data_IF_583280497885
#
_entry.id   IF_583280497885
#
_cell.length_a   1.000
_cell.length_b   1.000
_cell.length_c   1.000
_cell.angle_alpha   90.00
_cell.angle_beta   90.00
_cell.angle_gamma   90.00
#
_symmetry.space_group_name_H-M   'P 1'
#
loop_
_entity.id
_entity.type
_entity.pdbx_description
1 polymer ?
#
# COMPACT_ATOMS: atom_id res chain seq x y z
N UNK A 1 55.77 -16.49 7.38
CA UNK A 1 55.75 -15.24 6.54
C UNK A 1 54.72 -15.32 5.51
N UNK A 2 53.67 -15.27 5.78
CA UNK A 2 52.25 -14.98 5.38
C UNK A 2 52.25 -13.99 4.15
N UNK A 3 52.69 -13.94 2.91
CA UNK A 3 52.99 -12.42 2.03
C UNK A 3 51.46 -11.62 2.03
N UNK A 4 51.88 -10.65 2.48
CA UNK A 4 50.27 -9.54 2.35
C UNK A 4 50.13 -10.00 0.37
N UNK A 5 48.58 -10.14 0.06
CA UNK A 5 47.85 -10.38 -0.80
C UNK A 5 47.41 -8.96 -0.69
N UNK A 6 48.16 -7.87 -1.23
CA UNK A 6 47.10 -6.49 -1.86
C UNK A 6 46.04 -6.27 -2.74
N UNK A 7 45.15 -6.17 -2.13
CA UNK A 7 43.75 -6.46 -2.65
C UNK A 7 43.46 -4.98 -3.38
N UNK A 8 44.29 -4.37 -4.32
CA UNK A 8 43.73 -3.73 -5.26
C UNK A 8 42.45 -3.73 -5.87
N UNK A 9 41.34 -3.52 -5.76
CA UNK A 9 40.17 -3.34 -5.95
C UNK A 9 40.54 -2.42 -7.96
N UNK A 10 40.66 -2.74 -8.37
CA UNK A 10 41.21 -2.05 -9.82
C UNK A 10 39.72 -2.07 -10.64
N UNK A 11 38.73 -0.49 -10.68
CA UNK A 11 38.31 -0.62 -11.07
C UNK A 11 37.90 -1.03 -12.61
N UNK A 12 37.58 -2.74 -13.41
CA UNK A 12 37.61 -3.06 -14.21
C UNK A 12 36.34 -2.32 -15.15
N UNK A 13 36.48 -1.22 -16.16
CA UNK A 13 35.99 -0.38 -16.65
C UNK A 13 35.17 -1.04 -17.95
N UNK A 14 34.80 -2.24 -18.08
CA UNK A 14 34.51 -3.15 -19.39
C UNK A 14 33.76 -4.02 -19.74
N UNK A 15 32.60 -3.48 -18.39
CA UNK A 15 31.07 -4.13 -18.44
C UNK A 15 29.79 -3.70 -18.04
N UNK A 16 29.32 -2.90 -19.42
CA UNK A 16 28.24 -2.11 -19.34
C UNK A 16 26.93 -2.85 -18.80
N UNK A 17 26.92 -4.26 -18.58
CA UNK A 17 25.54 -4.68 -17.40
C UNK A 17 26.26 -5.13 -16.15
N UNK A 18 27.39 -5.01 -16.01
CA UNK A 18 27.52 -5.37 -14.42
C UNK A 18 27.17 -4.33 -13.55
N UNK A 19 27.18 -3.56 -13.77
CA UNK A 19 26.90 -2.30 -12.70
C UNK A 19 25.28 -2.50 -12.43
N UNK A 20 24.56 -2.94 -11.27
CA UNK A 20 23.13 -2.49 -10.97
C UNK A 20 23.09 -1.02 -10.81
N UNK A 21 21.98 -0.60 -11.79
CA UNK A 21 21.76 0.69 -12.37
C UNK A 21 21.06 1.96 -10.88
N UNK A 22 20.73 0.66 -9.82
CA UNK A 22 20.70 1.63 -8.18
C UNK A 22 21.74 1.42 -7.62
N UNK A 23 23.13 1.12 -8.22
CA UNK A 23 24.00 1.24 -6.89
C UNK A 23 25.00 2.49 -7.81
N UNK A 24 25.93 3.35 -7.34
CA UNK A 24 26.73 3.98 -7.26
C UNK A 24 28.28 3.52 -7.69
N UNK A 25 29.57 4.18 -8.35
CA UNK A 25 30.64 3.67 -8.70
C UNK A 25 31.03 2.91 -6.87
N UNK A 26 30.81 3.79 -6.12
CA UNK A 26 30.97 3.62 -4.58
C UNK A 26 30.28 2.28 -3.33
N UNK A 27 29.58 1.40 -4.71
CA UNK A 27 28.71 0.90 -3.79
C UNK A 27 27.33 0.84 -3.17
N UNK A 28 27.36 2.51 -2.90
CA UNK A 28 26.23 2.99 -2.61
C UNK A 28 24.70 3.25 -3.05
N UNK A 29 23.58 2.77 -2.32
CA UNK A 29 22.36 3.15 -2.72
C UNK A 29 21.84 4.28 -3.69
N UNK A 30 22.24 4.18 -5.05
CA UNK A 30 21.35 5.66 -5.21
C UNK A 30 19.77 5.60 -5.44
N UNK A 31 18.75 6.26 -4.77
CA UNK A 31 18.00 6.71 -4.53
C UNK A 31 17.32 6.99 -5.85
N UNK A 32 15.98 6.07 -5.98
CA UNK A 32 15.27 6.64 -7.11
C UNK A 32 13.85 7.51 -6.31
N UNK A 33 13.92 8.94 -7.26
CA UNK A 33 12.70 9.14 -6.90
C UNK A 33 11.66 9.67 -8.34
N UNK A 34 10.50 8.84 -8.11
CA UNK A 34 9.80 9.18 -9.41
C UNK A 34 8.89 10.43 -9.45
N UNK A 35 8.56 10.42 -10.81
CA UNK A 35 8.52 11.62 -11.21
C UNK A 35 7.03 11.78 -11.19
N UNK A 36 5.89 13.03 -10.97
CA UNK A 36 4.72 12.49 -11.26
C UNK A 36 4.46 12.86 -12.31
N UNK A 37 3.58 11.70 -12.76
CA UNK A 37 3.23 11.15 -14.05
C UNK A 37 1.82 12.39 -14.38
N UNK A 38 1.64 12.62 -15.82
CA UNK A 38 0.45 13.55 -16.61
C UNK A 38 0.34 12.81 -17.82
N UNK A 39 -1.69 13.06 -17.48
CA UNK A 39 -1.90 12.17 -18.79
C UNK A 39 -3.56 11.94 -18.51
N UNK A 40 -3.86 11.64 -19.43
CA UNK A 40 -5.66 11.11 -19.37
C UNK A 40 -5.83 9.64 -18.82
N UNK A 41 -4.60 8.66 -19.36
CA UNK A 41 -4.72 7.31 -18.56
C UNK A 41 -4.57 7.47 -17.14
N UNK A 42 -3.34 8.71 -16.51
CA UNK A 42 -3.42 8.64 -15.53
C UNK A 42 -4.54 9.41 -14.31
N UNK A 43 -5.54 9.99 -14.92
CA UNK A 43 -6.62 10.30 -14.60
C UNK A 43 -7.61 9.69 -14.62
N UNK A 44 -7.78 8.90 -15.61
CA UNK A 44 -8.85 7.70 -15.20
C UNK A 44 -8.63 6.91 -14.19
N UNK A 45 -7.24 6.53 -14.20
CA UNK A 45 -6.90 5.58 -12.82
C UNK A 45 -7.08 6.08 -11.63
N UNK A 46 -6.65 7.30 -11.70
CA UNK A 46 -6.72 8.00 -10.44
C UNK A 46 -8.38 8.27 -10.13
N UNK A 47 -9.56 8.22 -11.27
CA UNK A 47 -10.89 8.28 -10.54
C UNK A 47 -11.34 6.73 -9.89
N UNK A 48 -10.69 5.92 -10.87
CA UNK A 48 -11.22 4.20 -10.51
C UNK A 48 -10.46 4.22 -8.78
N UNK A 49 -9.39 4.77 -9.04
CA UNK A 49 -8.70 4.49 -7.39
C UNK A 49 -9.17 5.56 -6.40
N UNK A 50 -10.43 6.10 -6.65
CA UNK A 50 -11.40 7.03 -5.77
C UNK A 50 -12.09 6.39 -5.44
N UNK A 51 -12.97 5.64 -6.25
CA UNK A 51 -13.70 5.15 -6.28
C UNK A 51 -13.69 3.83 -5.75
N UNK A 52 -12.56 3.17 -5.73
CA UNK A 52 -11.98 2.41 -4.54
C UNK A 52 -11.91 2.67 -3.27
N UNK A 53 -11.60 3.57 -2.96
CA UNK A 53 -11.49 4.12 -1.50
C UNK A 53 -13.07 4.30 -1.16
N UNK A 54 -13.95 4.99 -1.98
CA UNK A 54 -15.27 5.66 -1.53
C UNK A 54 -16.01 4.50 -0.95
N UNK A 55 -15.56 3.21 -2.07
CA UNK A 55 -17.00 1.60 -1.43
C UNK A 55 -15.88 0.82 -0.60
N UNK A 56 -14.09 1.21 -0.30
CA UNK A 56 -13.83 0.68 0.60
C UNK A 56 -13.86 1.46 2.38
N UNK A 57 -14.09 2.70 2.53
CA UNK A 57 -14.25 3.02 3.42
C UNK A 57 -15.95 3.36 3.60
N UNK A 58 -16.72 3.06 2.38
CA UNK A 58 -18.31 3.71 2.29
C UNK A 58 -18.92 2.02 3.04
N UNK A 59 -18.49 0.95 2.67
CA UNK A 59 -19.11 -0.88 3.05
C UNK A 59 -19.16 -0.56 4.36
N UNK A 60 -17.76 -0.47 5.20
CA UNK A 60 -18.08 -0.84 6.55
C UNK A 60 -19.37 -0.25 7.62
N UNK A 61 -19.55 0.73 6.39
CA UNK A 61 -20.97 1.69 7.14
C UNK A 61 -22.57 0.98 6.59
N UNK A 62 -22.33 0.36 5.88
CA UNK A 62 -23.37 -0.16 4.97
C UNK A 62 -24.32 -1.56 5.84
N UNK A 63 -25.14 -1.52 6.39
CA UNK A 63 -26.06 -2.32 7.03
C UNK A 63 -26.81 -3.09 6.50
N UNK A 64 -27.31 -4.35 6.17
CA UNK A 64 -28.36 -4.91 5.73
C UNK A 64 -28.98 -5.88 7.05
N UNK A 65 -30.32 -5.14 7.68
CA UNK A 65 -31.20 -6.28 8.23
C UNK A 65 -30.13 -5.97 10.15
N UNK A 66 -29.15 -4.75 10.23
CA UNK A 66 -29.38 -4.77 11.22
C UNK A 66 -27.23 -5.47 11.56
N UNK A 67 -27.47 -5.96 10.08
CA UNK A 67 -25.89 -6.83 10.50
C UNK A 67 -24.95 -5.95 9.40
N UNK A 68 -23.60 -5.91 9.93
CA UNK A 68 -22.87 -5.09 9.01
C UNK A 68 -22.60 -6.26 7.61
N UNK A 69 -22.41 -5.46 6.55
CA UNK A 69 -22.75 -6.30 4.92
C UNK A 69 -20.97 -7.26 5.22
N UNK A 70 -19.83 -7.31 5.76
CA UNK A 70 -18.97 -8.05 5.71
C UNK A 70 -18.11 -7.94 6.82
N UNK A 71 -18.16 -8.97 7.70
CA UNK A 71 -17.76 -9.10 8.93
C UNK A 71 -16.82 -10.36 8.95
N UNK A 72 -15.25 -10.44 9.17
CA UNK A 72 -14.87 -11.75 9.32
C UNK A 72 -13.91 -11.70 10.64
N UNK A 73 -15.43 -11.76 11.41
CA UNK A 73 -14.83 -12.32 13.31
C UNK A 73 -14.50 -13.15 13.30
N UNK A 74 -12.97 -14.03 13.40
CA UNK A 74 -11.75 -14.61 13.20
C UNK A 74 -11.82 -15.24 14.61
N UNK A 75 -12.11 -14.46 15.90
CA UNK A 75 -11.96 -14.61 17.26
C UNK A 75 -13.04 -15.28 17.78
N UNK A 76 -14.54 -15.28 17.01
CA UNK A 76 -15.62 -15.74 17.42
C UNK A 76 -15.98 -16.58 16.38
N UNK A 77 -15.44 -16.79 15.50
CA UNK A 77 -15.43 -17.50 14.09
C UNK A 77 -16.96 -17.49 13.56
N UNK A 78 -17.41 -16.04 13.64
CA UNK A 78 -18.39 -15.46 13.11
C UNK A 78 -18.22 -14.82 12.32
N UNK A 79 -18.74 -15.28 10.79
CA UNK A 79 -18.52 -14.62 9.20
C UNK A 79 -19.59 -14.49 8.41
N UNK A 80 -20.28 -13.08 8.52
CA UNK A 80 -21.42 -12.58 7.61
C UNK A 80 -20.62 -11.90 6.41
N UNK A 81 -20.93 -12.33 5.23
CA UNK A 81 -21.13 -12.18 4.02
C UNK A 81 -22.27 -11.65 3.33
N UNK A 82 -22.44 -10.42 3.18
CA UNK A 82 -23.58 -9.75 2.28
C UNK A 82 -24.66 -10.02 3.16
N UNK A 83 -24.57 -10.25 4.72
CA UNK A 83 -26.04 -9.70 5.69
C UNK A 83 -26.30 -11.43 6.02
N UNK A 84 -25.71 -12.85 5.20
CA UNK A 84 -25.95 -13.69 5.63
C UNK A 84 -24.71 -14.39 6.47
N UNK A 85 -25.34 -14.88 7.92
CA UNK A 85 -24.35 -15.30 9.03
C UNK A 85 -24.01 -17.00 8.56
N UNK A 86 -22.73 -16.96 8.28
CA UNK A 86 -22.01 -18.56 8.07
C UNK A 86 -21.94 -19.13 9.38
N UNK A 87 -22.34 -20.20 9.34
CA UNK A 87 -22.21 -21.18 10.83
C UNK A 87 -20.76 -22.20 10.45
N UNK A 88 -20.11 -22.77 10.93
CA UNK A 88 -19.16 -24.32 10.85
C UNK A 88 -19.56 -24.90 9.97
N UNK A 89 -21.11 -25.22 10.06
CA UNK A 89 -21.58 -26.28 9.32
C UNK A 89 -21.34 -26.15 7.58
N UNK A 90 -21.62 -24.67 7.75
CA UNK A 90 -21.52 -24.26 6.31
C UNK A 90 -19.92 -23.97 5.46
N UNK A 91 -18.91 -24.30 6.38
CA UNK A 91 -17.30 -23.77 6.50
C UNK A 91 -17.19 -24.37 4.97
N UNK A 92 -17.36 -25.99 4.51
CA UNK A 92 -17.17 -26.45 3.57
C UNK A 92 -17.78 -25.50 2.24
N UNK A 93 -18.83 -24.57 2.27
CA UNK A 93 -19.01 -23.82 1.43
C UNK A 93 -18.59 -22.63 1.26
N UNK A 94 -17.82 -21.76 2.17
CA UNK A 94 -17.28 -21.10 2.41
C UNK A 94 -15.61 -20.91 1.97
N UNK A 95 -15.31 -22.36 2.24
CA UNK A 95 -14.08 -22.84 2.12
C UNK A 95 -13.93 -22.74 0.18
N UNK A 96 -14.90 -23.67 -0.31
CA UNK A 96 -15.05 -23.63 -1.66
C UNK A 96 -15.17 -22.26 -2.16
N UNK A 97 -15.72 -21.41 -1.59
CA UNK A 97 -16.42 -20.15 -2.20
C UNK A 97 -14.83 -19.49 -2.23
N UNK A 98 -14.19 -19.31 -1.34
CA UNK A 98 -12.97 -18.60 -1.26
C UNK A 98 -11.23 -19.45 -2.09
N UNK A 99 -11.49 -20.42 -2.19
CA UNK A 99 -10.93 -21.57 -3.02
C UNK A 99 -11.44 -21.16 -4.58
N UNK A 100 -12.26 -21.11 -4.95
CA UNK A 100 -12.98 -20.64 -5.97
C UNK A 100 -12.94 -18.95 -6.32
N UNK A 101 -12.79 -17.94 -5.53
CA UNK A 101 -12.46 -16.82 -5.16
C UNK A 101 -10.77 -16.38 -5.62
N UNK A 102 -10.13 -16.92 -4.96
CA UNK A 102 -8.40 -17.16 -5.26
C UNK A 102 -7.68 -17.56 -6.54
N UNK A 103 -8.55 -18.84 -7.43
CA UNK A 103 -7.94 -19.39 -8.24
C UNK A 103 -8.72 -18.55 -9.45
N UNK A 104 -10.19 -17.35 -9.34
CA UNK A 104 -10.15 -16.92 -10.09
C UNK A 104 -9.18 -15.44 -10.39
N UNK A 105 -8.94 -14.59 -9.17
CA UNK A 105 -8.09 -13.85 -9.06
C UNK A 105 -6.87 -14.71 -9.91
N UNK A 106 -6.32 -15.58 -9.53
CA UNK A 106 -4.56 -16.08 -10.23
C UNK A 106 -5.27 -16.22 -11.69
N UNK A 107 -6.18 -16.91 -12.25
CA UNK A 107 -6.36 -16.43 -13.79
C UNK A 107 -6.58 -15.55 -13.96
N UNK A 108 -7.77 -14.37 -13.56
CA UNK A 108 -7.87 -13.14 -13.89
C UNK A 108 -6.37 -12.40 -13.88
N UNK A 109 -5.26 -12.46 -13.10
CA UNK A 109 -4.14 -11.56 -13.38
C UNK A 109 -3.45 -12.62 -13.83
N UNK A 110 -3.47 -14.08 -14.38
CA UNK A 110 -2.09 -14.52 -15.09
C UNK A 110 -2.42 -13.90 -16.52
N UNK A 111 -4.12 -13.77 -16.77
CA UNK A 111 -4.73 -13.48 -18.18
C UNK A 111 -4.32 -11.57 -18.55
N UNK A 112 -4.69 -10.70 -17.05
CA UNK A 112 -4.64 -9.37 -17.66
C UNK A 112 -3.89 -8.94 -16.55
N UNK A 113 -2.38 -9.28 -16.06
CA UNK A 113 -1.12 -9.54 -15.05
C UNK A 113 -0.96 -7.63 -15.27
N UNK A 114 -0.97 -7.51 -16.47
CA UNK A 114 -0.26 -5.75 -16.50
C UNK A 114 -1.96 -4.90 -16.40
N UNK A 115 -2.79 -5.09 -16.86
CA UNK A 115 -4.57 -4.21 -16.39
C UNK A 115 -4.31 -4.50 -14.74
N UNK A 116 -4.27 -5.69 -14.58
CA UNK A 116 -4.68 -5.54 -12.85
C UNK A 116 -4.01 -5.07 -12.59
N UNK A 117 -2.06 -4.83 -11.89
CA UNK A 117 -0.98 -4.84 -11.54
C UNK A 117 -1.35 -3.25 -11.60
N UNK A 118 -1.56 -2.74 -12.90
CA UNK A 118 -1.45 -1.35 -12.95
C UNK A 118 -2.97 -0.93 -12.50
N UNK A 119 -3.81 -1.27 -12.48
CA UNK A 119 -4.84 -0.37 -12.23
C UNK A 119 -5.96 -0.49 -10.79
N UNK A 120 -5.89 -2.11 -10.92
CA UNK A 120 -6.63 -2.74 -9.98
C UNK A 120 -6.42 -2.82 -8.50
N UNK A 121 -4.89 -3.29 -8.36
CA UNK A 121 -4.18 -3.64 -7.43
C UNK A 121 -3.92 -3.17 -5.93
N UNK A 122 -4.94 -3.53 -5.00
CA UNK A 122 -4.97 -3.07 -3.94
C UNK A 122 -3.83 -2.31 -3.42
N UNK A 123 -2.54 -2.98 -3.13
CA UNK A 123 -1.28 -2.05 -3.13
C UNK A 123 -0.88 -1.26 -3.43
N UNK A 124 -1.17 -1.78 -4.99
CA UNK A 124 0.02 -0.75 -6.20
C UNK A 124 -1.38 0.93 -6.07
N UNK A 125 -2.70 0.92 -5.73
CA UNK A 125 -3.59 1.68 -5.77
C UNK A 125 -3.44 2.77 -3.99
N UNK A 126 -3.23 1.45 -2.86
CA UNK A 126 -2.56 2.34 -1.67
C UNK A 126 -1.31 3.43 -2.18
N UNK A 127 -0.34 2.64 -2.11
CA UNK A 127 1.10 3.24 -2.40
C UNK A 127 1.09 4.50 -3.53
N UNK A 128 0.60 4.15 -4.84
CA UNK A 128 0.58 4.96 -5.97
C UNK A 128 -0.34 6.23 -5.62
N UNK A 129 -1.67 5.81 -5.70
CA UNK A 129 -2.29 7.05 -5.54
C UNK A 129 -2.40 7.62 -4.08
N UNK A 130 -2.44 6.95 -3.21
CA UNK A 130 -2.87 7.64 -1.55
C UNK A 130 -1.56 8.40 -1.23
N UNK A 131 -0.39 7.39 -0.96
CA UNK A 131 0.62 8.00 -0.26
C UNK A 131 1.53 8.91 -0.97
N UNK A 132 1.53 8.58 -2.37
CA UNK A 132 2.36 9.36 -3.45
C UNK A 132 1.84 10.47 -3.89
N UNK A 133 1.05 10.79 -4.03
CA UNK A 133 0.05 12.07 -4.28
C UNK A 133 0.35 12.86 -3.26
N UNK A 134 0.02 12.49 -1.78
CA UNK A 134 0.36 12.78 -0.56
C UNK A 134 2.13 13.43 -0.53
N UNK A 135 2.96 12.95 -0.71
CA UNK A 135 3.81 13.07 -0.98
C UNK A 135 4.35 14.02 -1.88
N UNK A 136 3.66 14.16 -2.73
CA UNK A 136 4.29 15.04 -3.95
C UNK A 136 3.46 16.42 -3.43
N UNK A 137 2.10 16.62 -2.76
CA UNK A 137 1.35 17.63 -2.33
C UNK A 137 3.20 17.88 -1.12
N UNK A 138 3.17 17.56 -0.27
CA UNK A 138 4.30 17.79 0.53
C UNK A 138 5.46 18.24 -0.13
N UNK A 139 5.98 17.19 -0.57
CA UNK A 139 7.50 17.31 -1.09
C UNK A 139 7.81 18.16 -2.08
N UNK A 140 6.97 17.85 -3.50
CA UNK A 140 6.99 18.51 -4.99
C UNK A 140 7.10 17.29 -5.45
N UNK A 141 7.72 18.05 -6.99
CA UNK A 141 7.93 16.64 -7.56
C UNK A 141 9.29 16.06 -7.53
N UNK A 142 9.95 15.24 -8.37
CA UNK A 142 11.22 14.42 -8.39
C UNK A 142 12.17 15.53 -8.20
N UNK A 143 12.65 16.83 -9.47
CA UNK A 143 13.29 17.50 -8.86
C UNK A 143 13.76 18.14 -7.59
N UNK A 144 12.45 18.65 -6.99
CA UNK A 144 12.09 19.25 -5.60
C UNK A 144 12.69 18.36 -4.56
N UNK A 145 12.75 17.15 -4.57
CA UNK A 145 13.19 15.84 -3.38
C UNK A 145 14.44 16.35 -4.15
N UNK A 146 14.65 15.94 -4.93
CA UNK A 146 16.36 15.88 -4.98
C UNK A 146 16.92 16.99 -4.80
N UNK A 147 16.39 18.09 -4.96
CA UNK A 147 17.07 19.49 -4.55
C UNK A 147 17.18 19.06 -2.78
N UNK A 148 16.16 19.13 -1.99
CA UNK A 148 15.80 19.13 -0.70
C UNK A 148 16.40 17.92 0.02
N UNK A 149 17.05 16.59 -1.09
CA UNK A 149 17.87 15.92 -0.21
C UNK A 149 18.78 16.41 -0.41
N UNK A 150 19.68 17.04 -1.67
CA UNK A 150 21.02 17.61 -1.37
C UNK A 150 21.16 18.79 -0.41
N UNK A 151 19.87 19.72 -0.48
CA UNK A 151 20.27 20.97 0.56
C UNK A 151 20.66 20.23 2.50
N UNK A 152 21.19 21.25 3.31
CA UNK A 152 21.74 21.21 4.96
C UNK A 152 20.62 21.05 5.33
N UNK A 153 20.66 20.37 6.26
CA UNK A 153 19.38 20.32 7.40
C UNK A 153 19.29 21.48 7.88
N UNK A 154 18.44 22.25 7.51
CA UNK A 154 17.78 23.18 7.80
C UNK A 154 16.55 23.40 8.36
N UNK A 155 16.04 23.68 9.77
CA UNK A 155 14.29 23.86 9.95
C UNK A 155 13.19 23.73 9.22
N UNK A 156 13.41 23.79 8.03
CA UNK A 156 12.49 24.30 6.83
C UNK A 156 11.81 22.70 5.95
N UNK A 157 13.52 21.90 6.14
CA UNK A 157 13.52 20.69 5.69
C UNK A 157 13.20 19.53 6.57
N UNK A 158 13.43 20.16 7.79
CA UNK A 158 12.86 18.83 9.63
C UNK A 158 11.21 19.24 9.16
N UNK A 159 11.04 20.67 9.06
CA UNK A 159 9.42 20.41 9.09
C UNK A 159 8.67 19.71 8.12
N UNK A 160 9.33 19.77 6.80
CA UNK A 160 8.65 19.24 5.61
C UNK A 160 8.58 17.37 5.77
N UNK A 161 9.86 17.11 6.22
CA UNK A 161 10.43 15.57 6.05
C UNK A 161 9.05 15.14 7.65
N UNK A 162 9.04 15.72 8.74
CA UNK A 162 8.15 15.38 9.95
C UNK A 162 6.66 15.65 9.20
N UNK A 163 6.50 16.53 8.55
CA UNK A 163 5.24 16.44 8.05
C UNK A 163 4.87 15.57 7.04
N UNK A 164 5.89 14.60 6.04
CA UNK A 164 5.53 13.72 5.50
C UNK A 164 5.61 12.55 6.37
N UNK A 165 6.16 12.63 7.27
CA UNK A 165 6.00 11.32 8.00
C UNK A 165 4.83 10.82 8.82
N UNK A 166 4.65 12.40 9.54
CA UNK A 166 3.22 12.95 10.37
C UNK A 166 1.80 12.27 9.46
N UNK A 167 1.57 12.79 8.23
CA UNK A 167 0.58 12.33 7.63
C UNK A 167 0.73 11.18 6.89
N UNK A 168 1.78 10.48 7.05
CA UNK A 168 1.75 9.39 6.57
C UNK A 168 1.76 8.33 7.84
N UNK A 169 1.50 8.54 9.25
CA UNK A 169 1.52 7.70 10.15
C UNK A 169 -0.18 8.02 10.37
N UNK A 170 -0.70 9.35 10.11
CA UNK A 170 -2.12 9.28 10.44
C UNK A 170 -2.71 8.38 9.22
N UNK A 171 -2.71 9.02 8.02
CA UNK A 171 -2.82 7.53 6.91
C UNK A 171 -3.23 6.54 7.12
N UNK A 172 -1.98 6.10 7.71
CA UNK A 172 -1.92 4.26 8.11
C UNK A 172 -2.89 3.95 9.30
N UNK A 173 -2.73 4.74 10.26
CA UNK A 173 -3.94 4.66 11.26
C UNK A 173 -5.80 4.39 10.63
N UNK A 174 -5.96 5.46 10.21
CA UNK A 174 -7.09 5.86 9.50
C UNK A 174 -7.48 4.63 8.22
N UNK A 175 -6.32 3.56 7.74
CA UNK A 175 -6.72 2.31 6.88
C UNK A 175 -6.74 1.79 8.23
N UNK A 176 -6.07 1.40 8.88
CA UNK A 176 -5.61 0.40 10.04
C UNK A 176 -6.89 0.33 10.63
N UNK A 177 -7.60 1.35 11.00
CA UNK A 177 -8.60 1.46 11.85
C UNK A 177 -10.20 0.83 10.69
N UNK A 178 -10.33 1.63 9.82
CA UNK A 178 -11.36 1.15 9.12
C UNK A 178 -10.87 -0.58 8.25
N UNK A 179 -9.27 -1.13 8.74
CA UNK A 179 -9.56 -2.66 8.43
C UNK A 179 -10.32 -3.77 9.11
N UNK A 180 -9.65 -3.12 11.12
CA UNK A 180 -10.21 -3.46 11.50
C UNK A 180 -11.87 -3.50 11.94
N UNK A 181 -12.17 -2.16 11.37
CA UNK A 181 -14.23 -2.28 11.14
C UNK A 181 -14.13 -3.26 10.40
N UNK A 182 -13.72 -4.23 9.42
CA UNK A 182 -13.90 -5.29 8.51
C UNK A 182 -14.05 -6.36 9.40
N UNK A 183 -13.05 -6.30 10.32
CA UNK A 183 -12.95 -7.96 11.22
C UNK A 183 -13.79 -7.89 12.49
N UNK A 184 -13.66 -7.03 13.03
CA UNK A 184 -14.68 -6.83 14.57
C UNK A 184 -15.77 -6.03 14.37
N UNK A 185 -16.41 -5.59 13.31
CA UNK A 185 -17.11 -4.66 12.95
C UNK A 185 -17.37 -3.33 13.60
N UNK A 186 -17.96 -1.84 12.88
CA UNK A 186 -18.29 -0.38 13.68
C UNK A 186 -18.30 -0.47 14.52
N UNK A 187 -19.22 -1.18 15.35
CA UNK A 187 -19.82 -1.02 16.74
C UNK A 187 -18.83 -1.20 18.03
N UNK A 188 -18.25 -2.68 17.50
CA UNK A 188 -17.24 -2.77 18.26
C UNK A 188 -16.17 -1.95 18.17
N UNK A 189 -15.95 -1.91 17.14
CA UNK A 189 -14.43 -0.47 16.87
C UNK A 189 -14.70 0.88 17.54
N UNK A 190 -16.09 0.93 17.58
CA UNK A 190 -16.55 2.63 18.20
C UNK A 190 -16.69 2.29 19.50
N UNK A 191 -16.74 1.18 20.31
CA UNK A 191 -16.53 0.71 21.44
C UNK A 191 -15.07 0.38 22.17
N UNK A 192 -14.22 0.08 21.65
CA UNK A 192 -13.15 0.10 21.87
C UNK A 192 -12.37 1.69 21.70
N UNK A 193 -12.73 2.49 20.90
CA UNK A 193 -12.58 3.66 20.83
C UNK A 193 -12.65 4.51 22.10
N UNK A 194 -14.01 4.28 22.59
CA UNK A 194 -14.74 5.44 22.68
C UNK A 194 -14.83 4.84 24.23
N UNK A 195 -14.85 3.79 24.93
CA UNK A 195 -14.81 2.56 26.39
C UNK A 195 -12.47 3.42 26.68
N UNK A 196 -12.81 3.50 27.99
CA UNK A 196 -11.50 3.52 28.92
C UNK A 196 -11.28 2.19 28.84
N UNK A 197 -10.14 2.24 28.90
CA UNK A 197 -9.16 0.00 29.28
C UNK A 197 -9.63 0.12 30.59
#
# INVERSE_FOLDING_TARGET
MFSEIDHLNEIQTEAFRDRIGTVDEHGKRKWIYAHKPKGKFYNIRTILSVFYFIVFFGLPFVHIDGRPLFLFNIPNARFILFGKVFWPQDFFIFGLTMITFVVFIILFTAAFGRLFCGWACPQTNFMEMMFRKVEYWILGDAPAQRLLKNAPWTGKKIAKVGLKHLVFYLLAFVIANFFLAYIIGIKELEKIITEPV
#
